data_IF_039145919921
#
_entry.id   IF_039145919921
#
_cell.length_a   1.000
_cell.length_b   1.000
_cell.length_c   1.000
_cell.angle_alpha   90.00
_cell.angle_beta   90.00
_cell.angle_gamma   90.00
#
_symmetry.space_group_name_H-M   'P 1'
#
loop_
_entity.id
_entity.type
_entity.pdbx_description
1 polymer ?
#
# COMPACT_ATOMS: atom_id res chain seq x y z
N UNK A 1 4.78 32.05 24.02
CA UNK A 1 5.93 31.87 22.39
C UNK A 1 5.56 30.85 22.11
N UNK A 2 5.39 31.00 20.96
CA UNK A 2 4.87 30.00 19.57
C UNK A 2 6.63 28.47 19.54
N UNK A 3 6.03 27.19 20.20
CA UNK A 3 7.27 26.80 19.81
C UNK A 3 7.73 26.71 18.59
N UNK A 4 8.44 27.04 18.10
CA UNK A 4 8.89 26.42 16.33
C UNK A 4 10.06 25.45 16.67
N UNK A 5 9.35 24.35 16.28
CA UNK A 5 9.80 23.03 15.78
C UNK A 5 10.67 22.95 14.51
N UNK A 6 11.79 22.22 14.68
CA UNK A 6 12.92 22.50 13.77
C UNK A 6 13.19 20.58 13.18
N UNK A 7 13.00 20.73 11.71
CA UNK A 7 13.13 18.96 11.31
C UNK A 7 14.35 19.68 10.07
N UNK A 8 15.38 18.72 10.86
CA UNK A 8 16.47 18.62 9.56
C UNK A 8 15.97 17.66 8.43
N UNK A 9 15.96 18.04 7.17
CA UNK A 9 15.96 16.91 6.14
C UNK A 9 16.88 16.52 5.06
N UNK A 10 16.66 15.46 4.59
CA UNK A 10 18.05 14.43 4.16
C UNK A 10 18.61 15.03 3.24
N UNK A 11 17.85 16.28 2.06
CA UNK A 11 19.41 16.77 0.87
C UNK A 11 19.50 17.76 1.37
N UNK A 12 20.67 18.06 0.91
CA UNK A 12 21.63 19.35 1.12
C UNK A 12 20.92 20.47 0.42
N UNK A 13 20.22 20.19 -0.42
CA UNK A 13 19.43 21.45 -1.20
C UNK A 13 17.89 21.54 -1.06
N UNK A 14 17.32 21.18 -0.01
CA UNK A 14 16.07 21.33 0.51
C UNK A 14 16.77 22.08 1.64
N UNK A 15 15.60 22.78 1.64
CA UNK A 15 15.00 23.98 2.55
C UNK A 15 14.99 23.13 3.95
N UNK A 16 15.91 24.38 4.90
CA UNK A 16 15.71 23.41 6.81
C UNK A 16 13.73 24.25 6.96
N UNK A 17 13.09 22.93 7.76
CA UNK A 17 12.13 23.26 7.95
C UNK A 17 11.48 23.56 9.54
N UNK A 18 10.38 24.40 9.66
CA UNK A 18 10.49 25.12 10.96
C UNK A 18 9.33 25.15 10.94
N UNK A 19 8.35 24.40 11.92
CA UNK A 19 6.71 24.38 12.06
C UNK A 19 6.51 25.26 13.39
N UNK A 20 5.33 25.81 13.01
CA UNK A 20 4.84 26.78 14.23
C UNK A 20 2.98 26.04 14.07
N UNK A 21 2.48 26.63 15.05
CA UNK A 21 1.10 26.10 15.20
C UNK A 21 0.55 26.16 14.25
N UNK A 22 -0.06 26.91 13.49
CA UNK A 22 -0.63 27.28 12.13
C UNK A 22 0.58 26.72 10.59
N UNK A 23 2.07 27.47 10.99
CA UNK A 23 2.26 28.04 9.69
C UNK A 23 3.68 26.67 9.21
N UNK A 24 3.92 26.23 8.02
CA UNK A 24 5.08 25.81 7.96
C UNK A 24 6.12 26.85 6.97
N UNK A 25 7.33 27.14 7.59
CA UNK A 25 8.29 27.88 7.17
C UNK A 25 9.38 27.14 6.35
N UNK A 26 9.79 27.21 5.21
CA UNK A 26 10.80 26.50 4.62
C UNK A 26 11.92 27.86 4.28
N UNK A 27 12.96 27.52 5.16
CA UNK A 27 14.17 28.47 5.21
C UNK A 27 15.26 28.05 4.21
N UNK A 28 16.01 28.54 3.58
CA UNK A 28 17.21 28.36 2.95
C UNK A 28 18.43 28.25 4.30
N UNK A 29 19.10 27.74 4.07
CA UNK A 29 20.95 27.51 4.45
C UNK A 29 20.78 28.68 5.01
N UNK A 30 21.26 29.85 4.38
CA UNK A 30 21.15 31.43 4.84
C UNK A 30 20.37 31.90 5.73
N UNK A 31 18.51 31.70 5.99
CA UNK A 31 18.39 32.42 6.62
C UNK A 31 17.93 31.64 8.18
N UNK A 32 18.05 30.41 8.05
CA UNK A 32 18.15 29.34 8.88
C UNK A 32 19.75 29.67 9.99
N UNK A 33 20.54 30.07 9.43
CA UNK A 33 21.75 30.76 9.86
C UNK A 33 21.56 31.97 10.83
N UNK A 34 20.80 32.47 10.15
CA UNK A 34 20.41 33.90 10.38
C UNK A 34 19.66 33.89 11.71
N UNK A 35 18.18 33.24 11.70
CA UNK A 35 17.51 32.82 12.83
C UNK A 35 18.05 32.24 13.77
N UNK A 36 18.87 30.94 13.20
CA UNK A 36 19.71 30.31 14.78
C UNK A 36 20.73 31.76 15.63
N UNK A 37 21.23 32.33 14.89
CA UNK A 37 22.38 33.36 15.69
C UNK A 37 21.87 34.34 15.92
N UNK A 38 20.91 35.34 15.39
CA UNK A 38 20.25 36.15 15.82
C UNK A 38 19.03 36.38 16.82
N UNK A 39 18.24 35.10 16.71
CA UNK A 39 17.10 35.31 17.70
C UNK A 39 15.76 35.86 16.94
N UNK A 40 16.13 36.70 15.56
CA UNK A 40 15.15 37.48 14.86
C UNK A 40 14.29 36.79 14.07
N UNK A 41 13.04 36.96 14.70
CA UNK A 41 11.97 36.52 13.78
C UNK A 41 11.30 36.88 12.25
N UNK A 42 11.96 38.13 12.14
CA UNK A 42 11.51 39.08 10.96
C UNK A 42 11.95 37.69 9.42
N UNK A 43 13.38 37.54 9.82
CA UNK A 43 13.54 36.18 8.59
C UNK A 43 12.21 35.30 8.75
N UNK A 44 11.28 34.98 9.33
CA UNK A 44 10.53 34.10 8.75
C UNK A 44 9.80 34.98 7.77
N UNK A 45 9.22 35.88 8.14
CA UNK A 45 8.64 37.03 7.01
C UNK A 45 9.05 37.21 5.44
N UNK A 46 10.46 36.58 5.26
CA UNK A 46 11.11 37.04 3.85
C UNK A 46 10.81 35.45 3.54
N UNK A 47 10.96 34.54 4.38
CA UNK A 47 10.97 32.67 4.00
C UNK A 47 9.65 32.24 2.82
N UNK A 48 9.80 30.78 2.78
CA UNK A 48 8.69 30.45 1.75
C UNK A 48 8.20 29.87 3.24
N UNK A 49 6.11 30.34 2.84
CA UNK A 49 5.32 30.51 4.11
C UNK A 49 4.15 28.68 3.22
N UNK A 50 3.71 28.45 3.72
CA UNK A 50 2.83 27.00 3.72
C UNK A 50 2.02 27.06 4.88
N UNK A 51 0.45 27.43 4.76
CA UNK A 51 -0.35 27.39 5.87
C UNK A 51 -0.90 26.14 5.84
N UNK A 52 -0.78 25.41 7.26
CA UNK A 52 -1.19 23.80 7.02
C UNK A 52 -2.68 23.71 6.59
N UNK A 53 -3.49 24.46 6.89
CA UNK A 53 -4.88 24.45 6.15
C UNK A 53 -5.03 24.28 4.80
N UNK A 54 -3.94 24.68 4.02
CA UNK A 54 -3.70 24.26 2.70
C UNK A 54 -3.48 23.25 2.33
N UNK A 55 -2.77 22.16 3.12
CA UNK A 55 -2.51 20.95 3.17
C UNK A 55 -3.55 19.99 3.42
N UNK A 56 -4.20 19.21 2.52
CA UNK A 56 -5.67 18.65 2.59
C UNK A 56 -5.07 16.98 2.93
N UNK A 57 -4.15 16.68 1.81
CA UNK A 57 -3.60 15.32 1.81
C UNK A 57 -2.15 14.90 2.44
N UNK A 58 -1.82 14.33 2.97
CA UNK A 58 -0.20 13.79 3.12
C UNK A 58 -0.12 12.39 3.39
N UNK A 59 0.45 11.70 2.20
CA UNK A 59 1.07 10.79 1.62
C UNK A 59 2.58 10.23 2.27
N UNK A 60 2.55 9.28 3.63
CA UNK A 60 3.76 8.97 4.28
C UNK A 60 3.65 7.49 3.27
N UNK A 61 5.34 7.18 3.35
CA UNK A 61 6.21 5.63 3.38
C UNK A 61 6.39 5.17 4.44
N UNK A 62 5.27 4.40 4.74
CA UNK A 62 5.73 3.10 6.10
C UNK A 62 7.59 2.65 5.99
N UNK A 63 8.27 3.36 7.02
CA UNK A 63 9.55 2.96 7.08
C UNK A 63 10.32 3.51 5.81
N UNK A 64 9.96 4.64 5.40
CA UNK A 64 11.09 5.41 4.35
C UNK A 64 10.41 6.48 5.44
N UNK A 65 11.45 7.72 5.22
CA UNK A 65 11.45 8.61 6.31
C UNK A 65 10.61 10.29 5.20
N UNK A 66 10.28 9.64 3.87
CA UNK A 66 9.74 10.58 3.06
C UNK A 66 7.92 11.06 3.37
N UNK A 67 7.63 11.99 3.30
CA UNK A 67 6.22 12.69 3.62
C UNK A 67 5.96 13.50 1.91
N UNK A 68 5.25 13.49 1.59
CA UNK A 68 4.29 14.66 -0.15
C UNK A 68 3.17 15.19 0.41
N UNK A 69 3.28 16.31 0.33
CA UNK A 69 1.89 16.83 0.88
C UNK A 69 1.14 17.56 -0.67
N UNK A 70 0.18 17.59 -0.12
CA UNK A 70 -0.66 18.12 -1.60
C UNK A 70 -2.01 18.68 -0.84
N UNK A 71 -2.45 19.62 -1.78
CA UNK A 71 -3.87 20.32 -1.81
C UNK A 71 -4.70 19.72 -2.38
N UNK A 72 -6.38 20.48 -2.00
CA UNK A 72 -7.26 19.94 -2.26
C UNK A 72 -7.56 18.93 -3.45
N UNK A 73 -6.83 19.70 -4.88
CA UNK A 73 -7.02 19.47 -5.97
C UNK A 73 -5.69 17.94 -6.26
N UNK A 74 -5.16 17.61 -5.52
CA UNK A 74 -4.44 16.81 -5.03
C UNK A 74 -3.22 17.10 -6.12
N UNK A 75 -2.59 18.51 -6.20
CA UNK A 75 -1.35 19.04 -7.14
C UNK A 75 -0.10 19.03 -5.49
N UNK A 76 1.12 18.27 -6.08
CA UNK A 76 2.29 18.43 -4.89
C UNK A 76 2.65 19.93 -4.55
N UNK A 77 2.31 20.03 -3.33
CA UNK A 77 2.67 21.43 -2.58
C UNK A 77 4.24 20.98 -2.18
N UNK A 78 4.71 19.84 -1.27
CA UNK A 78 6.11 19.75 -1.18
C UNK A 78 6.32 18.23 -0.95
N UNK A 79 7.58 17.76 -1.85
CA UNK A 79 8.31 16.30 -1.13
C UNK A 79 9.15 16.62 -0.21
N UNK A 80 9.20 16.33 1.07
CA UNK A 80 10.15 16.18 2.07
C UNK A 80 10.74 14.73 2.42
N UNK A 81 11.86 14.76 3.02
CA UNK A 81 13.03 13.79 3.23
C UNK A 81 13.49 13.81 4.74
N UNK A 82 13.07 13.18 5.35
CA UNK A 82 13.60 13.37 6.77
C UNK A 82 14.95 12.59 6.89
N UNK A 83 15.74 12.92 8.13
CA UNK A 83 17.07 12.58 8.52
C UNK A 83 16.99 11.28 9.47
N UNK A 84 15.83 11.90 10.03
CA UNK A 84 15.23 10.67 10.76
C UNK A 84 13.94 9.85 10.92
N UNK A 85 13.62 9.09 11.81
CA UNK A 85 12.38 8.13 11.59
C UNK A 85 11.76 9.39 12.91
N UNK A 86 12.35 9.68 14.12
CA UNK A 86 12.02 10.17 15.20
C UNK A 86 11.20 11.77 14.62
N UNK A 87 12.19 12.38 13.61
CA UNK A 87 11.26 13.49 13.10
C UNK A 87 10.27 13.76 12.40
N UNK A 88 10.25 12.18 11.78
CA UNK A 88 9.44 11.93 10.71
C UNK A 88 8.06 11.96 11.67
N UNK A 89 8.15 11.02 12.72
CA UNK A 89 6.76 10.86 13.53
C UNK A 89 6.12 12.09 14.31
N UNK A 90 7.33 12.71 14.85
CA UNK A 90 6.91 13.80 15.39
C UNK A 90 6.71 15.62 14.28
N UNK A 91 6.88 15.22 12.80
CA UNK A 91 6.13 16.15 12.27
C UNK A 91 4.88 15.85 11.73
N UNK A 92 4.56 14.43 11.12
CA UNK A 92 2.64 13.80 11.09
C UNK A 92 2.38 14.15 12.53
N UNK A 93 3.00 14.31 14.15
CA UNK A 93 2.04 15.25 15.10
C UNK A 93 1.64 16.08 15.23
N UNK A 94 2.61 16.99 14.35
CA UNK A 94 2.68 18.50 14.39
C UNK A 94 1.47 18.64 13.41
N UNK A 95 0.81 17.80 12.18
CA UNK A 95 -0.32 18.07 11.45
C UNK A 95 -1.68 17.58 11.83
N UNK A 96 -2.21 18.85 13.04
CA UNK A 96 -3.11 18.99 13.64
C UNK A 96 -4.28 18.62 12.56
N UNK A 97 -5.18 17.88 12.87
CA UNK A 97 -6.64 17.96 11.82
C UNK A 97 -6.55 16.73 11.13
N UNK A 98 -5.67 15.84 10.91
CA UNK A 98 -5.32 15.10 9.76
C UNK A 98 -5.39 13.25 10.19
N UNK A 99 -6.53 13.16 9.87
CA UNK A 99 -6.86 11.38 10.27
C UNK A 99 -6.62 10.83 8.54
N UNK A 100 -5.84 9.21 9.73
CA UNK A 100 -5.26 8.23 8.86
C UNK A 100 -6.46 7.71 7.85
N UNK A 101 -6.84 8.02 6.68
CA UNK A 101 -7.60 7.49 5.71
C UNK A 101 -7.62 6.04 4.98
N UNK A 102 -6.37 5.87 4.74
CA UNK A 102 -5.96 4.99 4.04
C UNK A 102 -4.63 3.99 4.27
N UNK A 103 -4.71 2.69 5.00
CA UNK A 103 -3.27 2.07 4.26
C UNK A 103 -3.44 1.42 3.13
N UNK A 104 -2.66 2.14 1.99
CA UNK A 104 -2.83 2.20 0.57
C UNK A 104 -2.18 0.38 0.08
N UNK A 105 -3.13 -0.65 0.51
CA UNK A 105 -2.66 -1.61 0.21
C UNK A 105 -3.71 -1.87 -1.42
N UNK A 106 -2.42 -2.15 -2.69
CA UNK A 106 -3.16 -2.49 -3.37
C UNK A 106 -4.10 -3.07 -3.61
N UNK A 107 -5.12 -2.74 -5.10
CA UNK A 107 -6.77 -3.51 -4.84
C UNK A 107 -6.60 -5.04 -4.76
N UNK A 108 -7.60 -4.99 -3.09
CA UNK A 108 -7.49 -6.62 -2.79
C UNK A 108 -8.20 -7.60 -4.50
N UNK A 109 -7.73 -8.58 -4.46
CA UNK A 109 -8.23 -9.50 -5.45
C UNK A 109 -10.09 -9.77 -4.49
N UNK A 110 -10.88 -9.38 -5.39
CA UNK A 110 -12.17 -9.89 -5.38
C UNK A 110 -11.86 -11.15 -4.76
N UNK A 111 -12.45 -11.32 -3.59
CA UNK A 111 -12.87 -12.37 -2.46
C UNK A 111 -13.49 -13.26 -3.32
N UNK A 112 -14.88 -13.56 -3.93
CA UNK A 112 -15.66 -14.18 -4.84
C UNK A 112 -14.30 -15.08 -5.98
N UNK A 113 -13.71 -13.97 -6.52
CA UNK A 113 -12.85 -14.36 -7.43
C UNK A 113 -12.16 -15.79 -6.90
N UNK A 114 -11.50 -15.29 -6.36
CA UNK A 114 -10.28 -15.91 -5.21
C UNK A 114 -11.28 -17.15 -4.70
N UNK A 115 -12.43 -17.13 -4.02
CA UNK A 115 -13.32 -18.57 -3.87
C UNK A 115 -13.42 -19.20 -5.44
N UNK A 116 -13.95 -18.67 -5.89
CA UNK A 116 -13.66 -19.71 -7.09
C UNK A 116 -12.93 -20.74 -7.87
N UNK A 117 -11.45 -19.67 -7.71
CA UNK A 117 -10.49 -20.35 -8.13
C UNK A 117 -9.42 -21.42 -7.54
N UNK A 118 -10.19 -21.15 -5.84
CA UNK A 118 -9.25 -22.51 -4.83
C UNK A 118 -10.40 -23.49 -5.12
N UNK A 119 -11.89 -23.11 -5.33
CA UNK A 119 -12.59 -24.49 -5.69
C UNK A 119 -12.50 -24.68 -7.10
N UNK A 120 -11.61 -24.40 -7.81
CA UNK A 120 -11.18 -24.98 -9.06
C UNK A 120 -10.15 -25.75 -8.96
N UNK A 121 -9.32 -25.21 -8.17
CA UNK A 121 -7.80 -26.06 -7.99
C UNK A 121 -8.17 -27.25 -6.95
N UNK A 122 -8.92 -27.01 -6.27
CA UNK A 122 -9.38 -28.31 -5.32
C UNK A 122 -9.84 -29.52 -6.28
N UNK A 123 -10.91 -28.77 -7.23
CA UNK A 123 -11.54 -29.90 -8.15
C UNK A 123 -10.53 -30.79 -8.80
N UNK A 124 -9.37 -30.39 -9.17
CA UNK A 124 -7.95 -30.95 -9.77
C UNK A 124 -7.42 -31.86 -8.83
N UNK A 125 -7.13 -31.16 -7.43
CA UNK A 125 -6.73 -31.99 -6.77
C UNK A 125 -7.28 -33.71 -6.28
N UNK A 126 -8.51 -32.69 -6.04
CA UNK A 126 -9.75 -34.28 -6.22
C UNK A 126 -9.62 -34.90 -7.04
N UNK A 127 -9.91 -34.53 -8.35
CA UNK A 127 -9.14 -35.32 -9.62
C UNK A 127 -8.13 -35.78 -9.49
N UNK A 128 -7.01 -35.55 -8.83
CA UNK A 128 -5.41 -36.28 -9.22
C UNK A 128 -5.67 -37.10 -8.28
N UNK A 129 -6.05 -36.81 -6.83
CA UNK A 129 -6.14 -37.99 -5.83
C UNK A 129 -7.21 -39.17 -5.26
N UNK A 130 -8.27 -39.02 -6.75
CA UNK A 130 -8.97 -40.51 -6.38
C UNK A 130 -8.37 -41.91 -7.09
N UNK A 131 -8.32 -42.91 -6.93
CA UNK A 131 -8.10 -43.97 -7.48
C UNK A 131 -9.53 -44.03 -8.54
N UNK A 132 -8.31 -43.48 -10.10
CA UNK A 132 -8.68 -44.20 -11.65
C UNK A 132 -10.04 -43.67 -11.91
N UNK A 133 -9.85 -42.53 -12.34
CA UNK A 133 -11.54 -42.06 -13.35
C UNK A 133 -12.29 -42.83 -13.78
N UNK A 134 -11.18 -44.34 -14.64
CA UNK A 134 -11.87 -45.39 -14.65
C UNK A 134 -13.23 -45.65 -14.02
N UNK A 135 -12.83 -45.99 -12.90
CA UNK A 135 -14.25 -46.47 -12.75
C UNK A 135 -15.60 -45.35 -11.95
N UNK A 136 -15.62 -44.47 -12.61
CA UNK A 136 -17.11 -43.79 -12.36
C UNK A 136 -17.42 -43.91 -13.80
N UNK A 137 -18.75 -44.67 -13.78
CA UNK A 137 -19.68 -44.48 -15.05
C UNK A 137 -20.24 -42.70 -15.08
N UNK A 138 -19.55 -42.24 -16.06
CA UNK A 138 -20.39 -40.93 -16.67
C UNK A 138 -21.90 -41.32 -16.76
N UNK A 139 -22.31 -42.68 -17.71
CA UNK A 139 -24.11 -42.66 -17.62
C UNK A 139 -24.95 -42.79 -16.27
N UNK A 140 -24.13 -43.19 -15.22
CA UNK A 140 -24.29 -43.31 -14.01
C UNK A 140 -25.12 -41.96 -13.21
N UNK A 141 -24.40 -41.14 -13.73
CA UNK A 141 -24.32 -39.05 -12.87
C UNK A 141 -25.82 -39.05 -13.34
N UNK A 142 -26.24 -38.47 -12.51
CA UNK A 142 -27.89 -37.91 -12.48
C UNK A 142 -28.09 -36.43 -12.85
N UNK A 143 -26.55 -35.49 -12.74
CA UNK A 143 -26.42 -34.29 -12.97
C UNK A 143 -25.70 -34.14 -14.51
N UNK A 144 -26.29 -33.69 -15.46
CA UNK A 144 -25.32 -33.91 -16.72
C UNK A 144 -23.74 -32.59 -16.57
N UNK A 145 -24.02 -31.81 -16.06
CA UNK A 145 -22.71 -30.98 -15.49
C UNK A 145 -21.41 -32.21 -14.85
N UNK A 146 -22.42 -32.55 -14.02
CA UNK A 146 -21.06 -33.21 -13.17
C UNK A 146 -20.95 -34.65 -14.23
N UNK A 147 -21.00 -35.24 -15.10
CA UNK A 147 -20.84 -36.31 -16.08
C UNK A 147 -19.96 -35.26 -16.93
N UNK A 148 -20.08 -34.33 -17.90
CA UNK A 148 -19.63 -33.90 -18.29
C UNK A 148 -18.05 -33.34 -17.98
N UNK A 149 -17.84 -32.45 -16.11
CA UNK A 149 -16.72 -32.48 -15.70
C UNK A 149 -15.82 -33.75 -15.59
N UNK A 150 -16.72 -34.93 -15.57
CA UNK A 150 -15.90 -36.44 -15.54
C UNK A 150 -15.33 -36.89 -16.82
N UNK A 151 -16.27 -36.59 -17.84
CA UNK A 151 -15.48 -37.20 -19.16
C UNK A 151 -14.68 -35.91 -19.27
N UNK A 152 -14.37 -34.97 -19.06
CA UNK A 152 -13.27 -33.40 -19.51
C UNK A 152 -12.02 -34.14 -18.16
N UNK A 153 -12.10 -34.76 -17.29
CA UNK A 153 -11.27 -34.78 -16.29
C UNK A 153 -10.89 -36.68 -16.63
N UNK A 154 -11.26 -37.53 -17.39
CA UNK A 154 -10.62 -38.59 -18.01
C UNK A 154 -10.08 -38.33 -19.35
N UNK A 155 -10.55 -37.13 -20.06
CA UNK A 155 -9.75 -36.85 -20.97
C UNK A 155 -8.28 -36.23 -20.71
N UNK A 156 -8.19 -35.22 -19.65
CA UNK A 156 -7.45 -34.63 -19.21
C UNK A 156 -6.25 -35.77 -18.89
N UNK A 157 -6.56 -36.84 -18.04
CA UNK A 157 -5.68 -37.69 -17.24
C UNK A 157 -4.90 -38.95 -18.59
N UNK A 158 -6.18 -38.92 -19.43
CA UNK A 158 -5.47 -39.90 -20.53
C UNK A 158 -4.08 -38.72 -21.55
N UNK A 159 -4.56 -37.41 -21.35
CA UNK A 159 -3.46 -36.67 -22.01
C UNK A 159 -1.88 -36.27 -20.92
N UNK A 160 -2.39 -36.17 -19.75
CA UNK A 160 -0.84 -35.82 -19.17
C UNK A 160 -1.02 -36.28 -17.81
N UNK A 161 -1.56 -37.36 -17.56
CA UNK A 161 -1.74 -38.28 -16.41
C UNK A 161 -2.14 -37.61 -14.94
N UNK A 162 -2.53 -38.42 -14.30
CA UNK A 162 -3.22 -38.15 -13.13
C UNK A 162 -2.20 -37.25 -11.88
N UNK A 163 -0.53 -37.76 -12.21
CA UNK A 163 0.18 -36.78 -11.36
C UNK A 163 0.50 -35.29 -11.94
N UNK A 164 0.46 -35.31 -13.19
CA UNK A 164 0.22 -33.98 -13.66
C UNK A 164 -0.77 -32.91 -13.58
N UNK A 165 -2.55 -33.61 -13.20
CA UNK A 165 -3.45 -33.20 -12.97
C UNK A 165 -3.07 -32.96 -11.47
N UNK A 166 -2.82 -33.13 -10.74
CA UNK A 166 -2.35 -32.70 -9.17
C UNK A 166 -1.05 -31.64 -8.86
N UNK A 167 -0.49 -32.11 -9.76
CA UNK A 167 0.71 -30.81 -9.79
C UNK A 167 0.08 -29.71 -10.34
N UNK A 168 -0.39 -29.44 -11.44
CA UNK A 168 -1.42 -28.29 -11.37
C UNK A 168 -2.39 -27.60 -10.57
N UNK A 169 -3.08 -28.82 -9.92
CA UNK A 169 -3.83 -28.28 -8.61
C UNK A 169 -3.27 -27.31 -7.59
N UNK A 170 -2.42 -28.22 -7.02
CA UNK A 170 -0.85 -27.39 -5.87
C UNK A 170 -0.48 -26.15 -6.83
N UNK A 171 0.08 -26.28 -8.12
CA UNK A 171 0.57 -25.39 -8.30
C UNK A 171 -0.30 -24.13 -8.28
N UNK A 172 -1.73 -24.33 -8.60
CA UNK A 172 -2.84 -23.04 -8.81
C UNK A 172 -2.91 -22.71 -7.67
N UNK A 173 -3.35 -23.25 -6.63
CA UNK A 173 -3.21 -23.13 -5.25
C UNK A 173 -2.22 -21.99 -5.03
N UNK A 174 -0.86 -22.36 -5.08
CA UNK A 174 0.34 -21.92 -4.84
C UNK A 174 -0.10 -20.46 -4.97
N UNK A 175 -0.16 -21.11 -6.42
CA UNK A 175 -0.24 -18.84 -7.73
C UNK A 175 -1.42 -18.70 -6.76
N UNK A 176 -2.76 -18.46 -6.49
CA UNK A 176 -3.64 -18.45 -5.97
C UNK A 176 -3.32 -17.82 -4.45
N UNK A 177 -2.71 -18.38 -3.68
CA UNK A 177 -2.25 -18.09 -2.47
C UNK A 177 -1.73 -16.70 -2.66
N UNK A 178 -0.18 -17.18 -3.43
CA UNK A 178 1.11 -16.11 -3.59
C UNK A 178 0.04 -14.41 -4.44
N UNK A 179 -0.87 -14.67 -5.24
CA UNK A 179 -1.75 -13.73 -5.85
C UNK A 179 -2.48 -12.90 -4.66
N UNK A 180 -2.80 -13.63 -3.98
CA UNK A 180 -4.01 -12.99 -3.03
C UNK A 180 -3.23 -11.84 -1.74
N UNK A 181 -1.61 -12.89 -1.36
CA UNK A 181 -0.59 -12.42 -0.55
C UNK A 181 0.36 -11.37 -0.78
N UNK A 182 0.50 -11.22 -2.29
CA UNK A 182 1.47 -10.54 -2.81
C UNK A 182 1.47 -9.45 -2.60
N UNK A 183 0.14 -8.67 -2.70
CA UNK A 183 0.14 -7.25 -2.12
C UNK A 183 0.58 -6.80 -0.78
N UNK A 184 0.70 -7.81 0.32
CA UNK A 184 1.08 -8.02 1.39
C UNK A 184 2.41 -8.03 1.27
N UNK A 185 3.52 -8.84 0.65
CA UNK A 185 4.59 -9.12 1.16
C UNK A 185 5.07 -7.93 0.25
N UNK A 186 4.57 -7.40 -0.84
CA UNK A 186 5.64 -6.41 -1.73
C UNK A 186 5.19 -5.19 -1.67
N UNK A 187 3.97 -4.87 -1.15
CA UNK A 187 3.41 -3.66 -0.82
C UNK A 187 4.56 -2.97 0.08
N UNK A 188 5.26 -1.52 -0.31
CA UNK A 188 5.26 -0.40 0.04
C UNK A 188 3.93 -0.12 1.14
N UNK A 189 3.48 -0.13 2.71
CA UNK A 189 2.36 0.08 2.98
C UNK A 189 2.40 2.08 3.12
N UNK A 190 1.45 2.51 2.32
CA UNK A 190 1.73 3.69 1.80
C UNK A 190 0.54 4.53 3.05
N UNK A 191 0.58 5.00 3.98
CA UNK A 191 -0.10 5.58 4.92
C UNK A 191 -0.16 7.46 4.55
N UNK A 192 -1.78 7.03 3.86
CA UNK A 192 -2.26 8.54 3.76
C UNK A 192 -3.16 9.22 4.92
N UNK A 193 -3.22 10.17 4.87
CA UNK A 193 -3.88 11.18 6.12
C UNK A 193 -4.21 12.19 5.24
N UNK A 194 -5.69 12.59 5.54
CA UNK A 194 -6.22 13.45 5.11
C UNK A 194 -6.93 14.51 6.43
N UNK A 195 -7.22 15.60 5.99
CA UNK A 195 -7.90 16.78 6.31
C UNK A 195 -9.22 16.42 7.07
N UNK A 196 -9.28 16.13 8.36
CA UNK A 196 -10.64 15.89 8.77
C UNK A 196 -11.41 17.35 8.63
N UNK A 197 -12.90 17.29 7.56
CA UNK A 197 -13.66 18.23 7.27
C UNK A 197 -14.34 18.69 8.38
N UNK A 198 -13.87 19.33 9.34
CA UNK A 198 -14.60 19.65 10.23
C UNK A 198 -15.99 20.31 9.92
#
# INVERSE_FOLDING_TARGET
MPQLLHFPLSHPTQPNLLCAEEQIYFLTPAEYNELTTSGKLEVLEKAAQLDKQEVRQMICTKGEKEIRLLNAERKVLYDLSFTSLAHYRKFIGQMAGMEQVKDGRRKRINPTLVLFLMLLSYAFIWAGTRPTPEDIDPEGIRWQLAAIVVLFMQWLNALIGQQAILAIGLLGIGGILLATFWPEIKGKKVVVYVASDG
#
